data_IF_003717987372
#
_entry.id   IF_003717987372
#
_cell.length_a   1.000
_cell.length_b   1.000
_cell.length_c   1.000
_cell.angle_alpha   90.00
_cell.angle_beta   90.00
_cell.angle_gamma   90.00
#
_symmetry.space_group_name_H-M   'P 1'
#
loop_
_entity.id
_entity.type
_entity.pdbx_description
1 polymer ?
#
# COMPACT_ATOMS: atom_id res chain seq x y z
N UNK A 1 -37.41 -2.96 -54.50
CA UNK A 1 -37.52 -3.84 -53.57
C UNK A 1 -35.95 -4.47 -53.84
N UNK A 2 -34.80 -4.50 -52.38
CA UNK A 2 -33.84 -5.40 -51.89
C UNK A 2 -33.16 -4.22 -51.20
N UNK A 3 -33.45 -4.11 -50.03
CA UNK A 3 -32.67 -3.20 -49.33
C UNK A 3 -31.49 -4.56 -48.84
N UNK A 4 -30.58 -4.20 -47.91
CA UNK A 4 -29.74 -5.49 -47.96
C UNK A 4 -29.15 -4.33 -46.55
N UNK A 5 -29.38 -4.74 -45.69
CA UNK A 5 -29.46 -4.14 -44.12
C UNK A 5 -28.57 -4.82 -43.88
N UNK A 6 -27.15 -4.33 -43.80
CA UNK A 6 -25.23 -4.69 -43.08
C UNK A 6 -25.48 -4.72 -41.70
N UNK A 7 -26.02 -5.38 -40.60
CA UNK A 7 -25.65 -5.52 -39.72
C UNK A 7 -24.05 -5.91 -38.77
N UNK A 8 -23.52 -4.60 -39.05
CA UNK A 8 -22.09 -5.06 -38.69
C UNK A 8 -22.47 -4.48 -36.83
N UNK A 9 -22.21 -6.35 -36.23
CA UNK A 9 -21.86 -6.37 -34.86
C UNK A 9 -20.35 -5.91 -34.46
N UNK A 10 -20.01 -4.83 -33.88
CA UNK A 10 -18.82 -4.11 -33.70
C UNK A 10 -19.13 -4.84 -32.47
N UNK A 11 -18.52 -6.26 -32.32
CA UNK A 11 -17.57 -6.95 -30.85
C UNK A 11 -16.87 -5.37 -30.53
N UNK A 12 -17.52 -4.93 -29.58
CA UNK A 12 -16.39 -3.86 -28.70
C UNK A 12 -15.57 -5.34 -27.51
N UNK A 13 -14.40 -5.74 -28.29
CA UNK A 13 -13.93 -6.00 -27.09
C UNK A 13 -13.66 -5.44 -26.32
N UNK A 14 -14.21 -5.49 -24.70
CA UNK A 14 -13.65 -5.06 -24.02
C UNK A 14 -12.58 -5.68 -23.44
N UNK A 15 -11.29 -5.57 -23.65
CA UNK A 15 -10.45 -5.99 -23.00
C UNK A 15 -10.34 -4.69 -21.10
N UNK A 16 -10.87 -5.55 -20.63
CA UNK A 16 -10.21 -4.95 -19.28
C UNK A 16 -8.84 -5.34 -19.21
N UNK A 17 -8.47 -4.54 -19.84
CA UNK A 17 -7.01 -4.04 -19.12
C UNK A 17 -6.98 -3.42 -17.88
N UNK A 18 -6.95 -4.53 -16.95
CA UNK A 18 -6.66 -3.27 -15.45
C UNK A 18 -5.72 -2.69 -15.85
N UNK A 19 -5.74 -1.03 -15.61
CA UNK A 19 -5.02 0.28 -15.38
C UNK A 19 -4.31 -0.39 -14.68
N UNK A 20 -2.66 -0.25 -15.45
CA UNK A 20 -1.64 -0.67 -14.55
C UNK A 20 -0.90 0.62 -13.67
N UNK A 21 -1.01 -0.42 -12.22
CA UNK A 21 -1.07 0.74 -10.88
C UNK A 21 0.44 1.58 -11.39
N UNK A 22 0.04 3.06 -11.86
CA UNK A 22 1.65 3.71 -11.57
C UNK A 22 1.64 4.41 -10.25
N UNK A 23 2.94 4.72 -9.81
CA UNK A 23 2.98 5.32 -8.60
C UNK A 23 2.70 7.00 -8.61
N UNK A 24 2.21 7.25 -7.63
CA UNK A 24 1.98 8.67 -7.23
C UNK A 24 2.57 8.95 -6.83
N UNK A 25 3.29 10.73 -7.22
CA UNK A 25 4.32 11.87 -6.19
C UNK A 25 4.51 10.75 -5.00
N UNK A 26 5.92 11.15 -4.24
CA UNK A 26 5.81 11.26 -3.23
C UNK A 26 5.72 12.31 -2.27
N UNK A 27 5.73 12.36 -0.84
CA UNK A 27 5.71 12.93 -0.10
C UNK A 27 6.75 13.99 -0.22
N UNK A 28 6.93 15.42 -0.50
CA UNK A 28 8.52 16.07 -0.70
C UNK A 28 9.23 16.16 0.50
N UNK A 29 8.59 15.98 1.52
CA UNK A 29 8.76 16.14 2.90
C UNK A 29 9.55 14.61 3.68
N UNK A 30 9.63 14.08 2.85
CA UNK A 30 10.14 12.54 3.10
C UNK A 30 11.37 12.31 3.39
N UNK A 31 11.26 11.76 4.29
CA UNK A 31 12.89 11.48 5.44
C UNK A 31 13.50 10.09 5.61
N UNK A 32 14.03 9.45 4.85
CA UNK A 32 14.36 7.92 4.85
C UNK A 32 15.07 7.85 6.37
N UNK A 33 15.42 8.62 6.85
CA UNK A 33 16.40 8.33 8.23
C UNK A 33 15.04 8.04 9.74
N UNK A 34 14.33 9.23 9.33
CA UNK A 34 13.37 9.58 10.46
C UNK A 34 12.36 8.73 10.36
N UNK A 35 11.95 8.66 9.21
CA UNK A 35 10.92 7.79 8.84
C UNK A 35 10.88 6.08 9.31
N UNK A 36 12.15 5.57 8.67
CA UNK A 36 12.90 4.25 9.31
C UNK A 36 13.33 4.27 10.64
N UNK A 37 13.23 5.30 11.27
CA UNK A 37 13.49 5.03 12.49
C UNK A 37 12.32 4.95 13.38
N UNK A 38 11.02 4.64 12.87
CA UNK A 38 9.53 4.44 13.66
C UNK A 38 9.58 3.23 13.22
N UNK A 39 9.53 2.29 14.81
CA UNK A 39 9.47 0.83 14.82
C UNK A 39 8.76 0.68 15.87
N UNK A 40 7.98 -0.14 16.18
CA UNK A 40 7.00 -0.52 15.01
C UNK A 40 5.90 0.31 14.76
N UNK A 41 5.41 0.41 13.52
CA UNK A 41 4.18 0.90 13.24
C UNK A 41 2.93 0.07 13.10
N UNK A 42 1.30 0.51 12.52
CA UNK A 42 0.64 -0.51 12.80
C UNK A 42 0.20 0.04 11.11
N UNK A 43 -0.46 -0.62 10.66
CA UNK A 43 -1.58 -0.62 9.30
C UNK A 43 -2.77 -0.56 9.90
N UNK A 44 -3.14 0.56 10.04
CA UNK A 44 -4.96 1.05 10.56
C UNK A 44 -5.86 0.72 9.74
N UNK A 45 -6.02 1.60 8.15
CA UNK A 45 -6.46 1.28 7.13
C UNK A 45 -5.82 0.71 5.93
N UNK A 46 -6.42 0.29 5.30
CA UNK A 46 -6.57 -0.06 3.86
C UNK A 46 -7.39 0.05 2.71
N UNK A 47 -7.50 0.73 1.73
CA UNK A 47 -7.91 1.26 0.35
C UNK A 47 -8.78 -0.15 -0.27
N UNK A 48 -8.27 -1.18 -0.56
CA UNK A 48 -8.98 -2.35 -1.26
C UNK A 48 -7.99 -3.73 -0.75
N UNK A 49 -7.15 -3.70 0.02
CA UNK A 49 -6.74 -4.66 0.43
C UNK A 49 -7.65 -5.91 1.39
N UNK A 50 -7.35 -6.97 1.51
CA UNK A 50 -7.96 -8.32 1.95
C UNK A 50 -8.38 -7.53 3.38
N UNK A 51 -9.32 -7.90 4.01
CA UNK A 51 -9.71 -7.30 5.64
C UNK A 51 -8.44 -7.55 6.35
N UNK A 52 -8.16 -8.90 6.06
CA UNK A 52 -6.60 -9.05 7.25
C UNK A 52 -5.42 -8.24 6.77
N UNK A 53 -5.38 -7.84 5.63
CA UNK A 53 -4.08 -7.00 5.64
C UNK A 53 -4.32 -5.56 6.53
N UNK A 54 -4.81 -4.97 7.12
CA UNK A 54 -5.13 -4.23 8.70
C UNK A 54 -4.35 -4.63 9.31
N UNK A 55 -4.91 -5.61 9.81
CA UNK A 55 -4.63 -6.53 11.14
C UNK A 55 -3.06 -7.08 11.14
N UNK A 56 -2.09 -6.15 10.58
CA UNK A 56 -0.97 -5.75 11.15
C UNK A 56 -0.23 -5.16 12.13
N UNK A 57 1.27 -5.15 11.88
CA UNK A 57 2.21 -4.51 12.48
C UNK A 57 3.36 -4.77 11.43
N UNK A 58 4.33 -3.30 11.64
CA UNK A 58 5.46 -3.53 10.38
C UNK A 58 6.32 -2.86 11.51
N UNK A 59 7.80 -3.67 11.99
CA UNK A 59 9.07 -3.52 12.09
C UNK A 59 9.77 -3.41 11.28
N UNK A 60 10.92 -2.10 11.18
CA UNK A 60 11.87 -1.79 9.96
C UNK A 60 13.47 -1.53 10.50
N UNK A 61 14.22 -2.48 9.56
CA UNK A 61 15.63 -2.30 10.27
C UNK A 61 16.01 -1.66 8.93
N UNK A 62 17.28 -0.51 9.06
CA UNK A 62 18.06 -0.49 8.31
C UNK A 62 19.31 -1.02 8.25
N UNK A 63 20.01 -1.10 6.94
CA UNK A 63 20.71 -1.99 6.37
C UNK A 63 22.07 -1.00 6.33
N UNK A 64 23.29 -1.22 6.25
CA UNK A 64 24.17 -0.50 5.95
C UNK A 64 24.56 0.19 4.52
N UNK A 65 23.96 -0.81 3.37
CA UNK A 65 23.84 -0.53 1.99
C UNK A 65 22.79 0.67 1.75
N UNK A 66 22.02 0.70 2.74
CA UNK A 66 20.99 2.13 2.30
C UNK A 66 19.72 1.40 2.53
N UNK A 67 19.15 -0.03 2.12
CA UNK A 67 18.30 -0.70 1.87
C UNK A 67 17.73 -1.19 3.28
N UNK A 68 16.47 -1.10 3.15
CA UNK A 68 15.86 -1.58 4.53
C UNK A 68 14.98 -2.75 4.49
N UNK A 69 14.65 -3.91 5.71
CA UNK A 69 14.36 -4.74 5.43
C UNK A 69 12.65 -4.36 6.75
N UNK A 70 11.77 -4.30 5.93
CA UNK A 70 10.58 -4.44 7.20
C UNK A 70 9.81 -5.60 6.99
N UNK A 71 9.22 -6.41 8.19
CA UNK A 71 8.61 -7.28 8.74
C UNK A 71 7.51 -6.90 9.06
N UNK A 72 5.81 -7.45 8.13
CA UNK A 72 5.26 -7.29 8.30
C UNK A 72 4.36 -8.63 8.89
N UNK A 73 4.07 -8.64 10.49
CA UNK A 73 3.83 -9.79 11.41
C UNK A 73 2.28 -9.45 11.50
N UNK A 74 1.38 -10.47 11.75
CA UNK A 74 0.19 -10.45 12.11
C UNK A 74 0.00 -9.38 13.42
N UNK A 75 -1.27 -8.84 13.43
CA UNK A 75 -1.39 -8.31 15.08
C UNK A 75 -2.90 -8.08 15.04
N UNK A 76 -3.74 -9.51 15.14
CA UNK A 76 -4.82 -10.04 15.40
C UNK A 76 -5.09 -10.55 13.97
N UNK A 77 -6.87 -10.55 14.04
CA UNK A 77 -7.44 -10.87 12.94
C UNK A 77 -7.63 -12.25 12.79
N UNK A 78 -8.59 -13.00 11.98
CA UNK A 78 -8.84 -14.20 11.79
C UNK A 78 -9.53 -14.47 10.49
N UNK A 79 -8.75 -15.52 9.42
CA UNK A 79 -7.45 -16.25 9.97
C UNK A 79 -6.02 -15.38 10.19
N UNK A 80 -5.08 -15.65 10.63
CA UNK A 80 -3.87 -14.84 10.92
C UNK A 80 -3.08 -15.02 9.43
N UNK A 81 -3.03 -13.93 9.30
CA UNK A 81 -1.80 -13.50 7.88
C UNK A 81 -0.61 -14.65 8.07
N UNK A 82 0.23 -14.93 7.07
CA UNK A 82 1.86 -15.45 7.65
C UNK A 82 2.61 -14.19 7.60
N UNK A 83 3.81 -14.13 8.84
CA UNK A 83 4.90 -12.86 8.48
C UNK A 83 5.40 -13.01 7.04
N UNK A 84 5.57 -11.86 7.00
CA UNK A 84 6.52 -11.39 5.09
C UNK A 84 7.34 -10.74 5.65
N UNK A 85 8.61 -11.51 5.34
CA UNK A 85 9.79 -9.93 5.26
C UNK A 85 10.29 -9.35 4.07
N UNK A 86 9.75 -7.96 3.77
CA UNK A 86 10.02 -7.59 2.92
C UNK A 86 11.49 -6.37 2.79
N UNK A 87 12.21 -6.48 1.67
CA UNK A 87 13.50 -5.86 1.44
C UNK A 87 13.10 -4.68 0.83
N UNK A 88 13.22 -3.00 1.22
CA UNK A 88 12.89 -2.22 0.54
C UNK A 88 14.17 -1.73 0.04
N UNK A 89 14.35 -1.55 -1.64
CA UNK A 89 15.03 -0.52 -2.11
C UNK A 89 14.93 0.49 -2.79
N UNK A 90 15.50 1.27 -2.31
CA UNK A 90 15.06 2.93 -2.74
C UNK A 90 15.41 3.39 -4.17
N UNK A 91 14.30 3.92 -5.12
CA UNK A 91 14.18 4.42 -6.31
C UNK A 91 15.15 5.20 -6.49
N UNK A 92 16.07 4.89 -7.68
CA UNK A 92 17.04 6.41 -8.26
C UNK A 92 16.32 7.20 -9.05
N UNK A 93 16.14 8.95 -8.37
CA UNK A 93 15.55 9.63 -8.90
C UNK A 93 14.29 10.03 -8.55
N UNK A 94 13.73 9.24 -7.39
CA UNK A 94 12.43 9.33 -6.89
C UNK A 94 12.60 9.19 -4.81
N UNK A 95 12.73 10.06 -4.53
CA UNK A 95 12.79 9.98 -2.80
C UNK A 95 11.55 9.61 -2.25
N UNK A 96 11.72 8.67 -1.17
CA UNK A 96 10.50 8.17 -0.79
C UNK A 96 9.59 7.19 -1.57
N UNK A 97 9.98 6.59 -2.71
CA UNK A 97 9.60 5.23 -4.01
C UNK A 97 10.95 4.01 -3.74
N UNK A 98 10.02 3.46 -3.62
CA UNK A 98 10.68 2.12 -3.62
C UNK A 98 10.28 0.82 -4.14
N UNK A 99 11.52 -0.06 -5.08
CA UNK A 99 11.31 -1.15 -5.66
C UNK A 99 11.25 -2.06 -4.16
N UNK A 100 10.41 -3.27 -4.41
CA UNK A 100 10.08 -3.75 -2.38
C UNK A 100 10.12 -5.41 -3.20
N UNK A 101 10.70 -6.26 -2.34
CA UNK A 101 10.75 -7.41 -2.79
C UNK A 101 10.30 -8.27 -1.23
N UNK A 102 9.35 -9.26 -1.22
CA UNK A 102 8.97 -9.76 -0.03
C UNK A 102 8.79 -11.24 0.02
N UNK A 103 9.25 -11.53 0.70
CA UNK A 103 9.63 -13.38 1.13
C UNK A 103 8.47 -13.68 2.16
N UNK A 104 7.58 -15.31 2.18
CA UNK A 104 6.42 -15.06 2.46
C UNK A 104 7.06 -16.68 3.16
N UNK A 105 7.87 -17.53 2.64
CA UNK A 105 8.21 -18.51 3.20
C UNK A 105 9.42 -18.65 2.10
N UNK A 106 10.53 -19.66 2.64
CA UNK A 106 11.67 -20.08 1.51
C UNK A 106 11.07 -20.46 -0.12
N UNK A 107 11.62 -19.87 -0.81
CA UNK A 107 11.21 -20.32 -2.23
C UNK A 107 9.81 -19.32 -3.11
N UNK A 108 8.82 -18.85 -1.94
CA UNK A 108 8.07 -17.74 -2.07
C UNK A 108 8.02 -16.69 -2.26
N UNK A 109 8.22 -15.71 -2.70
CA UNK A 109 8.14 -14.24 -3.13
C UNK A 109 7.26 -13.62 -3.90
N UNK A 110 7.33 -12.40 -3.69
CA UNK A 110 6.86 -11.43 -4.54
C UNK A 110 6.88 -9.80 -4.78
N UNK A 111 6.95 -9.07 -5.47
CA UNK A 111 7.07 -7.24 -5.99
C UNK A 111 6.12 -6.61 -5.85
N UNK A 112 6.78 -5.50 -5.10
CA UNK A 112 5.73 -4.44 -5.45
C UNK A 112 6.87 -3.23 -5.76
N UNK A 113 6.11 -2.07 -6.00
CA UNK A 113 6.25 -1.44 -6.07
C UNK A 113 5.55 -0.30 -4.86
N UNK A 114 6.72 0.81 -4.56
CA UNK A 114 5.82 1.68 -3.22
C UNK A 114 6.17 3.02 -3.28
N UNK A 115 5.07 3.83 -2.98
CA UNK A 115 5.06 5.61 -2.83
C UNK A 115 5.06 6.08 -1.78
N UNK A 116 5.27 6.45 -0.46
CA UNK A 116 5.03 7.37 1.05
C UNK A 116 4.52 8.31 0.51
N UNK A 117 3.21 9.05 0.50
CA UNK A 117 2.47 9.33 0.20
C UNK A 117 2.30 10.94 0.24
N UNK A 118 2.43 10.39 2.29
CA UNK A 118 2.51 11.59 3.05
C UNK A 118 2.79 10.67 4.30
N UNK A 119 3.28 12.04 5.19
CA UNK A 119 4.16 11.52 6.19
C UNK A 119 4.82 12.89 6.73
N UNK A 120 4.76 12.63 8.51
CA UNK A 120 5.15 13.62 9.14
C UNK A 120 6.88 13.18 9.60
N UNK A 121 6.92 11.69 8.90
CA UNK A 121 8.38 10.75 9.60
C UNK A 121 8.18 10.56 10.47
N UNK A 122 6.92 10.79 11.57
CA UNK A 122 6.92 10.08 13.06
C UNK A 122 5.99 9.57 13.44
N UNK A 123 4.74 9.80 13.66
CA UNK A 123 3.69 9.50 13.45
C UNK A 123 2.92 8.84 13.00
N UNK A 124 2.64 9.20 11.62
CA UNK A 124 1.87 8.18 10.40
C UNK A 124 2.62 8.06 9.17
N UNK A 125 2.03 7.35 7.91
CA UNK A 125 2.41 7.53 6.94
C UNK A 125 1.32 6.96 6.35
N UNK A 126 1.16 7.52 4.61
CA UNK A 126 -0.09 7.30 3.76
C UNK A 126 0.98 6.67 2.55
N UNK A 127 0.92 5.22 2.30
CA UNK A 127 1.71 3.91 1.70
C UNK A 127 1.11 3.45 0.44
N UNK A 128 1.42 4.02 -0.67
CA UNK A 128 0.73 3.30 -1.36
C UNK A 128 1.73 1.74 -2.00
N UNK A 129 1.10 0.86 -2.74
CA UNK A 129 1.61 -0.45 -2.96
C UNK A 129 0.81 -0.98 -4.52
N UNK A 130 1.74 -0.72 -5.20
CA UNK A 130 1.62 -1.29 -6.27
C UNK A 130 2.30 -2.47 -6.63
N UNK A 131 1.38 -3.74 -6.82
CA UNK A 131 1.59 -4.99 -7.24
C UNK A 131 2.21 -5.20 -8.23
N UNK A 132 2.88 -6.23 -8.59
CA UNK A 132 2.86 -6.80 -10.33
C UNK A 132 1.32 -7.35 -11.38
N UNK A 133 1.24 -7.72 -10.03
CA UNK A 133 -0.42 -8.52 -10.97
C UNK A 133 -1.51 -7.79 -9.47
N UNK A 134 -2.66 -7.45 -10.09
CA UNK A 134 -3.41 -6.94 -9.05
C UNK A 134 -3.79 -5.43 -8.83
N UNK A 135 -4.69 -4.86 -8.26
CA UNK A 135 -5.68 -3.63 -7.37
C UNK A 135 -4.05 -3.16 -6.69
N UNK A 136 -4.09 -1.88 -7.52
CA UNK A 136 -3.27 -0.55 -6.46
C UNK A 136 -4.05 -0.86 -5.18
N UNK A 137 -2.96 -0.49 -3.82
CA UNK A 137 -3.33 -0.51 -2.80
C UNK A 137 -3.33 0.97 -1.68
N UNK A 138 -3.82 1.53 -0.75
CA UNK A 138 -3.23 2.47 -0.35
C UNK A 138 -3.69 2.22 1.48
N UNK A 139 -2.57 2.27 2.07
CA UNK A 139 -2.50 2.03 3.07
C UNK A 139 -2.04 2.97 4.36
N UNK A 140 -3.25 3.64 5.47
CA UNK A 140 -2.55 4.26 6.87
C UNK A 140 -1.59 3.35 7.16
N UNK A 141 -0.41 3.63 8.20
CA UNK A 141 0.41 3.31 9.09
C UNK A 141 0.39 4.39 10.00
N UNK A 142 0.24 3.87 11.12
CA UNK A 142 0.16 4.79 12.44
C UNK A 142 0.99 3.98 13.22
N UNK A 143 2.02 4.87 14.22
CA UNK A 143 2.50 4.36 15.49
C UNK A 143 0.87 4.08 16.91
N UNK A 144 0.51 4.79 16.50
CA UNK A 144 -1.02 4.91 17.54
C UNK A 144 -2.10 3.45 16.36
N UNK A 145 -2.22 2.42 16.64
CA UNK A 145 -3.15 1.40 16.31
C UNK A 145 -4.98 2.15 16.80
N UNK A 146 -4.99 3.16 17.69
CA UNK A 146 -6.52 3.23 18.13
C UNK A 146 -6.47 4.66 17.42
N UNK A 147 -7.83 5.07 16.40
CA UNK A 147 -7.93 6.39 16.42
C UNK A 147 -7.25 6.77 14.85
N UNK A 148 -7.37 7.91 14.31
CA UNK A 148 -7.20 8.39 13.13
C UNK A 148 -6.45 9.61 13.24
N UNK A 149 -4.91 9.69 13.30
CA UNK A 149 -4.02 10.90 13.23
C UNK A 149 -4.46 11.77 12.35
N UNK A 150 -5.09 13.46 12.83
CA UNK A 150 -4.99 14.18 11.94
C UNK A 150 -4.70 14.92 10.61
N UNK A 151 -3.48 14.68 10.84
CA UNK A 151 -2.87 15.10 9.32
C UNK A 151 -3.51 13.61 8.34
N UNK A 152 -3.27 12.56 8.62
CA UNK A 152 -4.41 11.72 7.83
C UNK A 152 -5.41 11.85 7.04
N UNK A 153 -6.54 12.76 8.20
CA UNK A 153 -7.53 13.16 8.02
C UNK A 153 -7.50 14.47 6.78
N UNK A 154 -6.79 14.97 7.49
CA UNK A 154 -6.19 16.34 6.60
C UNK A 154 -5.45 15.62 4.97
N UNK A 155 -4.77 15.04 4.97
CA UNK A 155 -4.51 14.19 3.73
C UNK A 155 -5.54 14.12 2.80
N UNK A 156 -6.57 13.11 3.28
CA UNK A 156 -7.75 12.41 2.72
C UNK A 156 -8.66 12.77 2.11
N UNK A 157 -9.04 14.17 2.80
CA UNK A 157 -9.95 15.46 2.83
C UNK A 157 -9.13 15.99 1.11
N UNK A 158 -7.88 16.51 1.41
CA UNK A 158 -7.59 17.03 -0.03
C UNK A 158 -7.23 15.93 -0.94
N UNK A 159 -7.20 14.61 -1.03
CA UNK A 159 -7.49 13.82 -2.05
C UNK A 159 -8.84 13.46 -2.31
N UNK A 160 -10.10 14.16 -1.56
CA UNK A 160 -11.30 13.67 -2.46
C UNK A 160 -11.50 12.62 -1.36
N UNK A 161 -10.63 11.72 -0.25
CA UNK A 161 -10.88 10.11 0.04
C UNK A 161 -12.00 10.87 1.61
N UNK A 162 -13.07 9.70 1.50
CA UNK A 162 -13.37 9.29 3.03
C UNK A 162 -12.77 8.16 3.62
N UNK A 163 -12.26 8.14 4.59
CA UNK A 163 -11.59 6.98 5.41
C UNK A 163 -12.23 6.15 5.90
N UNK A 164 -13.56 6.69 6.22
CA UNK A 164 -14.84 5.83 6.72
C UNK A 164 -15.19 4.74 6.21
N UNK A 165 -15.10 4.86 3.92
CA UNK A 165 -15.53 3.87 3.30
C UNK A 165 -14.01 2.86 2.91
N UNK A 166 -12.82 3.10 3.82
CA UNK A 166 -11.71 2.22 3.71
C UNK A 166 -11.95 1.10 4.71
N UNK A 167 -11.10 0.05 4.28
CA UNK A 167 -11.04 -1.05 5.49
C UNK A 167 -10.17 -0.73 6.50
N UNK A 168 -10.89 -0.62 7.95
CA UNK A 168 -10.48 -0.70 8.94
C UNK A 168 -10.01 -1.70 10.11
N UNK A 169 -9.68 -1.49 11.49
CA UNK A 169 -8.66 -2.73 12.01
C UNK A 169 -10.04 -2.96 12.47
N UNK A 170 -11.00 -2.24 13.09
CA UNK A 170 -11.84 -2.45 13.79
C UNK A 170 -13.38 -2.96 13.01
N UNK A 171 -13.04 -2.92 11.75
CA UNK A 171 -14.18 -3.40 10.49
C UNK A 171 -13.42 -4.70 10.35
N UNK A 172 -12.30 -5.38 10.61
CA UNK A 172 -11.80 -6.24 10.02
C UNK A 172 -11.92 -7.12 11.66
N UNK A 173 -11.99 -6.90 12.82
CA UNK A 173 -12.07 -7.38 13.79
C UNK A 173 -10.57 -7.59 14.82
N UNK A 174 -9.27 -6.70 14.43
CA UNK A 174 -8.18 -6.76 15.26
C UNK A 174 -8.63 -5.24 15.99
#
# INVERSE_FOLDING_TARGET
MKGIIAVTLLGILMHACAEQCQLKPAAANFNSEQYFSVSPVYVTHSKTGQQETVCRKYETTKNGDGTTVTVASPDGGTPSRPTVSCTNTPKSGSNGQFSVVCVISEGNNYQITSSVLATDNNSYAVLQRCGTTGPEDILVLQTNKNGINPEVTKYFQQQGWNINDWMSRAKAGC
#
